data_IF_035502376628
#
_entry.id   IF_035502376628
#
_cell.length_a   1.000
_cell.length_b   1.000
_cell.length_c   1.000
_cell.angle_alpha   90.00
_cell.angle_beta   90.00
_cell.angle_gamma   90.00
#
_symmetry.space_group_name_H-M   'P 1'
#
loop_
_entity.id
_entity.type
_entity.pdbx_description
1 polymer ?
#
# COMPACT_ATOMS: atom_id res chain seq x y z
N UNK A 1 26.39 6.75 -19.47
CA UNK A 1 25.41 6.47 -18.66
C UNK A 1 24.48 5.09 -18.93
N UNK A 2 23.72 3.92 -18.15
CA UNK A 2 23.04 3.01 -18.75
C UNK A 2 22.24 3.21 -20.34
N UNK A 3 21.90 4.25 -20.45
CA UNK A 3 20.86 4.84 -21.34
C UNK A 3 21.88 5.00 -22.98
N UNK A 4 22.57 4.76 -22.45
CA UNK A 4 23.36 5.19 -24.06
C UNK A 4 23.70 4.00 -25.37
N UNK A 5 23.64 2.91 -24.95
CA UNK A 5 23.18 2.09 -25.59
C UNK A 5 22.02 1.36 -26.06
N UNK A 6 21.94 1.13 -27.49
CA UNK A 6 20.64 1.14 -28.44
C UNK A 6 19.97 -0.60 -28.06
N UNK A 7 21.17 -1.48 -28.16
CA UNK A 7 20.90 -2.83 -27.59
C UNK A 7 20.69 -3.02 -25.91
N UNK A 8 21.02 -2.47 -25.29
CA UNK A 8 20.46 -2.44 -23.61
C UNK A 8 19.25 -1.56 -23.49
N UNK A 9 19.05 -0.77 -24.24
CA UNK A 9 17.45 0.14 -24.27
C UNK A 9 16.45 -0.94 -25.19
N UNK A 10 16.69 -1.63 -26.10
CA UNK A 10 15.90 -2.15 -26.60
C UNK A 10 15.00 -3.68 -25.25
N UNK A 11 16.32 -4.07 -24.80
CA UNK A 11 16.15 -4.94 -24.00
C UNK A 11 15.26 -4.75 -22.58
N UNK A 12 15.80 -3.37 -22.07
CA UNK A 12 15.04 -2.61 -20.98
C UNK A 12 13.29 -2.59 -21.99
N UNK A 13 13.23 -2.26 -22.85
CA UNK A 13 11.89 -1.80 -23.21
C UNK A 13 11.01 -3.27 -23.66
N UNK A 14 11.10 -4.24 -24.09
CA UNK A 14 11.01 -5.55 -23.84
C UNK A 14 10.65 -5.63 -22.73
N UNK A 15 11.74 -5.83 -21.64
CA UNK A 15 11.57 -6.58 -20.14
C UNK A 15 10.36 -5.63 -19.48
N UNK A 16 10.11 -4.20 -20.18
CA UNK A 16 9.12 -3.33 -19.47
C UNK A 16 7.76 -3.72 -19.51
N UNK A 17 7.95 -4.24 -21.47
CA UNK A 17 6.69 -4.73 -22.10
C UNK A 17 5.70 -5.86 -21.25
N UNK A 18 6.60 -6.73 -21.30
CA UNK A 18 6.60 -8.23 -20.47
C UNK A 18 6.06 -8.09 -19.07
N UNK A 19 6.91 -7.38 -18.48
CA UNK A 19 6.11 -6.76 -17.28
C UNK A 19 4.82 -6.35 -17.15
N UNK A 20 4.16 -5.32 -17.95
CA UNK A 20 2.94 -4.88 -18.74
C UNK A 20 1.90 -6.45 -18.80
N UNK A 21 2.41 -7.35 -19.47
CA UNK A 21 1.70 -8.16 -19.84
C UNK A 21 1.16 -9.00 -18.67
N UNK A 22 2.09 -9.48 -18.03
CA UNK A 22 2.33 -10.62 -16.87
C UNK A 22 1.11 -9.40 -15.89
N UNK A 23 1.57 -7.75 -15.56
CA UNK A 23 0.52 -7.55 -14.89
C UNK A 23 -1.24 -7.66 -15.37
N UNK A 24 -1.18 -7.51 -16.16
CA UNK A 24 -2.62 -7.90 -16.95
C UNK A 24 -3.42 -8.95 -17.13
N UNK A 25 -2.31 -10.16 -17.32
CA UNK A 25 -2.80 -11.58 -16.85
C UNK A 25 -2.79 -12.03 -15.66
N UNK A 26 -1.78 -11.44 -14.45
CA UNK A 26 -2.58 -11.56 -12.94
C UNK A 26 -3.65 -11.14 -12.49
N UNK A 27 -4.05 -9.72 -13.25
CA UNK A 27 -5.11 -9.15 -12.63
C UNK A 27 -6.60 -9.81 -13.55
N UNK A 28 -6.83 -10.29 -14.78
CA UNK A 28 -7.77 -11.12 -15.45
C UNK A 28 -7.71 -12.39 -14.76
N UNK A 29 -6.64 -13.16 -14.06
CA UNK A 29 -6.55 -14.13 -13.15
C UNK A 29 -7.56 -14.28 -12.20
N UNK A 30 -7.45 -12.94 -11.01
CA UNK A 30 -7.57 -12.68 -10.21
C UNK A 30 -9.19 -12.32 -10.16
N UNK A 31 -9.36 -11.20 -11.30
CA UNK A 31 -10.70 -11.31 -11.59
C UNK A 31 -11.93 -12.43 -12.20
N UNK A 32 -11.60 -13.45 -12.85
CA UNK A 32 -12.11 -14.39 -13.09
C UNK A 32 -12.01 -15.21 -11.89
N UNK A 33 -10.73 -15.29 -11.15
CA UNK A 33 -11.42 -16.08 -10.12
C UNK A 33 -12.51 -15.70 -9.15
N UNK A 34 -12.45 -14.15 -8.93
CA UNK A 34 -13.41 -13.70 -8.09
C UNK A 34 -14.98 -13.93 -8.56
N UNK A 35 -14.95 -14.11 -9.88
CA UNK A 35 -16.23 -13.85 -10.44
C UNK A 35 -16.76 -15.66 -10.85
N UNK A 36 -15.48 -16.67 -10.31
CA UNK A 36 -15.91 -18.02 -10.35
C UNK A 36 -16.79 -18.18 -9.23
N UNK A 37 -16.26 -17.71 -8.11
CA UNK A 37 -17.03 -17.91 -7.16
C UNK A 37 -18.64 -17.67 -6.97
N UNK A 38 -19.16 -18.13 -5.87
CA UNK A 38 -20.62 -18.02 -5.64
C UNK A 38 -20.14 -16.74 -4.95
N UNK A 39 -21.83 -16.16 -4.96
CA UNK A 39 -21.90 -14.54 -3.90
C UNK A 39 -21.55 -15.14 -2.45
N UNK A 40 -21.91 -16.19 -1.81
CA UNK A 40 -21.86 -16.60 -0.41
C UNK A 40 -20.17 -16.90 -0.55
N UNK A 41 -19.16 -16.98 -1.09
CA UNK A 41 -17.97 -17.57 -1.14
C UNK A 41 -17.36 -16.21 -1.81
N UNK A 42 -17.45 -15.38 -2.17
CA UNK A 42 -17.50 -13.89 -2.40
C UNK A 42 -17.24 -13.01 -1.06
N UNK A 43 -18.61 -13.15 -0.23
CA UNK A 43 -18.89 -12.47 1.21
C UNK A 43 -18.13 -13.16 2.15
N UNK A 44 -17.76 -14.20 2.23
CA UNK A 44 -16.96 -15.29 3.05
C UNK A 44 -15.28 -14.26 2.55
N UNK A 45 -15.06 -14.34 1.59
CA UNK A 45 -13.12 -14.39 1.31
C UNK A 45 -13.67 -12.77 1.44
N UNK A 46 -14.08 -11.98 1.17
CA UNK A 46 -14.09 -10.69 1.46
C UNK A 46 -13.60 -10.48 2.87
N UNK A 47 -14.87 -10.67 3.50
CA UNK A 47 -15.02 -10.92 5.04
C UNK A 47 -13.25 -11.08 5.21
N UNK A 48 -12.86 -12.23 4.99
CA UNK A 48 -11.47 -13.20 5.77
C UNK A 48 -10.75 -11.75 4.95
N UNK A 49 -10.57 -11.13 4.03
CA UNK A 49 -9.86 -10.70 3.50
C UNK A 49 -9.71 -9.59 4.78
N UNK A 50 -10.73 -8.71 4.89
CA UNK A 50 -11.09 -6.91 5.70
C UNK A 50 -10.76 -7.54 7.19
N UNK A 51 -11.05 -8.77 7.61
CA UNK A 51 -10.24 -8.72 8.89
C UNK A 51 -8.73 -8.59 9.18
N UNK A 52 -8.12 -9.43 7.90
CA UNK A 52 -7.02 -9.24 8.08
C UNK A 52 -6.13 -7.77 7.51
N UNK A 53 -6.90 -6.87 7.10
CA UNK A 53 -6.44 -5.58 6.45
C UNK A 53 -6.57 -4.75 7.65
N UNK A 54 -7.70 -5.25 9.08
CA UNK A 54 -8.18 -4.38 10.48
C UNK A 54 -6.82 -4.51 11.07
N UNK A 55 -6.41 -6.00 11.23
CA UNK A 55 -5.67 -6.64 12.34
C UNK A 55 -4.38 -5.87 11.82
N UNK A 56 -3.79 -5.71 10.09
CA UNK A 56 -2.75 -5.20 10.07
C UNK A 56 -2.35 -4.15 10.06
N UNK A 57 -3.36 -3.58 9.87
CA UNK A 57 -3.33 -1.82 9.17
C UNK A 57 -3.71 -0.93 10.46
N UNK A 58 -5.00 -1.47 11.78
CA UNK A 58 -5.38 -0.72 12.48
C UNK A 58 -4.81 -1.30 13.73
N UNK A 59 -5.02 -2.71 14.18
CA UNK A 59 -4.36 -3.10 15.25
C UNK A 59 -2.73 -3.01 15.10
N UNK A 60 -2.14 -3.99 14.47
CA UNK A 60 -0.95 -4.06 14.60
C UNK A 60 0.30 -3.04 13.85
N UNK A 61 -1.00 -1.72 13.36
CA UNK A 61 -0.54 -1.02 12.88
C UNK A 61 1.38 -0.96 11.90
N UNK A 62 1.03 -2.37 11.25
CA UNK A 62 2.58 -2.97 10.47
C UNK A 62 3.12 -2.19 9.28
N UNK A 63 4.06 -2.04 8.73
CA UNK A 63 4.38 -1.66 7.32
C UNK A 63 3.41 -2.74 6.22
N UNK A 64 3.23 -2.08 4.79
CA UNK A 64 2.79 -2.66 4.15
C UNK A 64 2.83 -4.53 4.23
N UNK A 65 4.61 -4.31 3.78
CA UNK A 65 5.23 -5.75 3.79
C UNK A 65 4.97 -6.57 4.86
N UNK A 66 4.71 -6.31 5.86
CA UNK A 66 4.29 -7.42 7.22
C UNK A 66 2.44 -7.89 7.16
N UNK A 67 1.76 -6.65 6.89
CA UNK A 67 0.80 -6.61 6.30
C UNK A 67 0.78 -8.41 5.37
N UNK A 68 1.36 -8.34 4.21
CA UNK A 68 1.34 -9.22 3.10
C UNK A 68 2.10 -10.39 3.49
N UNK A 69 3.22 -10.33 4.34
CA UNK A 69 3.77 -11.75 4.49
C UNK A 69 3.77 -11.86 6.03
N UNK A 70 3.05 -11.21 7.11
CA UNK A 70 3.03 -11.95 8.22
C UNK A 70 1.52 -12.03 8.33
N UNK A 71 0.91 -11.18 8.08
CA UNK A 71 -0.50 -11.22 8.43
C UNK A 71 -1.49 -12.20 7.35
N UNK A 72 -1.05 -12.39 6.10
CA UNK A 72 -1.83 -12.97 5.01
C UNK A 72 -0.72 -14.05 4.93
N UNK A 73 0.52 -14.52 5.07
CA UNK A 73 0.76 -15.14 5.19
C UNK A 73 1.76 -15.24 3.54
N UNK A 74 1.79 -14.68 2.41
CA UNK A 74 2.20 -14.37 1.12
C UNK A 74 3.55 -14.78 1.15
N UNK A 75 3.89 -14.98 -0.14
CA UNK A 75 5.58 -15.14 -0.23
C UNK A 75 5.78 -13.84 -0.94
N UNK A 76 6.94 -13.38 -1.06
CA UNK A 76 7.71 -12.06 -1.33
C UNK A 76 7.30 -11.48 -2.32
N UNK A 77 7.07 -12.88 -3.61
CA UNK A 77 6.22 -12.62 -5.18
C UNK A 77 5.38 -11.66 -5.12
N UNK A 78 4.21 -11.77 -3.72
CA UNK A 78 2.92 -11.26 -3.87
C UNK A 78 3.38 -9.47 -4.05
N UNK A 79 3.89 -9.18 -3.86
CA UNK A 79 4.38 -7.65 -3.48
C UNK A 79 3.58 -7.02 -4.48
N UNK A 80 4.28 -7.11 -5.87
CA UNK A 80 3.84 -6.59 -7.12
C UNK A 80 2.33 -6.47 -7.37
N UNK A 81 2.09 -8.14 -6.92
CA UNK A 81 0.33 -8.26 -7.60
C UNK A 81 -0.33 -7.69 -6.87
N UNK A 82 -0.07 -7.25 -5.55
CA UNK A 82 -0.94 -6.35 -4.15
C UNK A 82 -0.55 -4.95 -4.49
N UNK A 83 0.51 -4.53 -5.26
CA UNK A 83 0.67 -3.18 -5.87
C UNK A 83 -0.06 -2.89 -6.45
N UNK A 84 -0.49 -3.78 -7.73
CA UNK A 84 -1.50 -3.89 -9.10
C UNK A 84 -3.09 -3.46 -8.42
N UNK A 85 -3.14 -4.41 -7.86
CA UNK A 85 -4.67 -4.11 -6.52
C UNK A 85 -4.63 -2.89 -6.45
N UNK A 86 -3.83 -1.96 -5.87
CA UNK A 86 -3.98 -0.96 -5.15
C UNK A 86 -3.97 -0.81 -3.74
N UNK A 87 -2.91 -1.99 -3.07
CA UNK A 87 -2.97 -1.83 -1.77
C UNK A 87 -2.06 -0.90 -1.11
N UNK A 88 -0.82 -0.30 -1.92
CA UNK A 88 0.06 0.41 -1.32
C UNK A 88 -1.04 2.07 -1.24
N UNK A 89 -1.55 2.23 -2.10
CA UNK A 89 -2.58 3.62 -1.97
C UNK A 89 -3.69 3.49 -0.72
N UNK A 90 -4.51 2.00 -0.80
CA UNK A 90 -4.97 2.32 0.89
C UNK A 90 -4.36 2.41 2.03
N UNK A 91 -3.08 1.51 1.96
CA UNK A 91 -2.38 1.78 3.07
C UNK A 91 -2.00 2.68 3.41
N UNK A 92 -1.53 3.83 2.57
CA UNK A 92 -1.07 5.13 2.19
C UNK A 92 -2.11 6.01 3.19
N UNK A 93 -3.50 5.75 2.83
CA UNK A 93 -4.79 6.48 3.05
C UNK A 93 -5.26 6.51 4.53
N UNK A 94 -5.06 5.55 5.48
CA UNK A 94 -5.33 5.00 6.34
C UNK A 94 -4.63 6.08 7.28
N UNK A 95 -3.16 6.07 7.26
CA UNK A 95 -2.17 7.03 7.88
C UNK A 95 -1.50 7.97 7.05
N UNK A 96 -2.06 9.79 7.20
CA UNK A 96 -1.87 10.37 6.40
C UNK A 96 -1.22 11.27 7.31
N UNK A 97 -0.19 12.05 6.96
CA UNK A 97 0.86 13.13 7.85
C UNK A 97 -0.13 14.20 7.87
N UNK A 98 -0.89 14.64 6.75
CA UNK A 98 -2.37 15.61 6.65
C UNK A 98 -2.92 15.35 7.82
N UNK A 99 -3.46 14.00 8.27
CA UNK A 99 -4.35 13.98 9.11
C UNK A 99 -3.57 14.32 10.80
N UNK A 100 -2.66 13.59 10.93
CA UNK A 100 -1.49 13.73 12.15
C UNK A 100 -1.31 15.43 12.59
N UNK A 101 -0.60 15.78 11.01
CA UNK A 101 -0.60 17.16 11.39
C UNK A 101 -2.13 18.10 11.49
N UNK A 102 -3.27 18.12 11.09
CA UNK A 102 -4.39 18.40 11.85
C UNK A 102 -4.68 18.25 12.81
N UNK A 103 -4.41 16.73 13.80
CA UNK A 103 -4.72 16.43 15.11
C UNK A 103 -3.84 17.24 15.93
N UNK A 104 -2.60 17.34 15.55
CA UNK A 104 -1.65 18.31 16.20
C UNK A 104 -1.56 19.98 16.20
N UNK A 105 -1.96 20.45 15.16
CA UNK A 105 -2.61 21.84 15.09
C UNK A 105 -3.77 22.09 16.03
N UNK A 106 -4.98 21.48 15.69
CA UNK A 106 -6.13 21.42 16.62
C UNK A 106 -5.55 21.36 18.27
N UNK A 107 -5.12 20.25 18.62
CA UNK A 107 -4.54 20.60 19.80
C UNK A 107 -3.60 21.44 20.14
N UNK A 108 -2.58 22.20 19.31
CA UNK A 108 -2.08 23.21 19.86
C UNK A 108 -3.24 24.33 20.12
N UNK A 109 -4.25 24.33 19.06
CA UNK A 109 -4.79 25.78 19.30
C UNK A 109 -5.51 25.66 19.77
N UNK A 110 -5.89 24.57 20.52
CA UNK A 110 -6.97 24.22 22.04
C UNK A 110 -6.16 24.57 22.94
N UNK A 111 -5.20 25.10 23.26
CA UNK A 111 -4.23 24.91 24.52
C UNK A 111 -3.21 26.49 23.92
N UNK A 112 -4.09 27.64 23.02
CA UNK A 112 -2.67 28.46 22.78
C UNK A 112 -1.48 28.36 22.57
N UNK A 113 -1.13 26.95 22.49
CA UNK A 113 0.29 26.61 21.79
C UNK A 113 0.62 27.14 20.41
N UNK A 114 1.70 27.73 20.71
CA UNK A 114 2.42 27.87 19.37
C UNK A 114 3.62 27.40 18.94
N UNK A 115 3.22 27.24 16.92
CA UNK A 115 4.02 25.94 16.89
C UNK A 115 4.05 26.77 15.32
N UNK A 116 5.27 26.37 14.66
CA UNK A 116 5.34 26.98 13.23
C UNK A 116 4.89 24.84 12.68
N UNK A 117 3.99 25.13 11.34
CA UNK A 117 3.77 24.31 10.40
C UNK A 117 5.18 23.26 10.23
N UNK A 118 5.88 23.73 10.05
CA UNK A 118 7.29 23.16 9.74
C UNK A 118 7.91 22.49 10.89
N UNK A 119 8.06 22.75 12.66
CA UNK A 119 7.87 22.48 13.32
C UNK A 119 6.85 21.31 13.72
N UNK A 120 6.01 21.32 13.52
CA UNK A 120 4.75 20.13 13.78
C UNK A 120 4.66 19.03 12.31
N UNK A 121 5.34 19.26 10.74
CA UNK A 121 5.98 18.40 10.27
C UNK A 121 6.97 17.85 10.31
N UNK A 122 8.30 18.36 10.82
CA UNK A 122 9.29 17.88 11.32
C UNK A 122 9.18 17.15 12.24
N UNK A 123 8.31 17.14 13.56
CA UNK A 123 8.00 16.22 14.65
C UNK A 123 7.15 15.07 14.18
N UNK A 124 6.39 15.29 13.53
CA UNK A 124 5.76 14.06 12.37
C UNK A 124 6.54 13.24 12.11
N UNK A 125 7.40 13.77 11.32
CA UNK A 125 8.05 12.58 10.41
C UNK A 125 9.15 11.72 11.29
N UNK A 126 9.80 12.91 12.16
CA UNK A 126 10.85 11.90 13.33
C UNK A 126 9.99 11.11 14.05
N UNK A 127 9.04 11.13 14.25
CA UNK A 127 7.83 10.26 15.45
C UNK A 127 7.05 9.15 14.72
N UNK A 128 7.08 9.26 12.82
CA UNK A 128 6.10 8.19 12.25
C UNK A 128 6.97 6.72 12.42
N UNK A 129 8.30 6.78 12.59
CA UNK A 129 8.73 5.46 12.23
C UNK A 129 9.36 4.53 14.27
N UNK A 130 8.91 5.36 14.78
CA UNK A 130 8.84 4.83 16.30
C UNK A 130 7.55 4.45 17.15
#
# INVERSE_FOLDING_TARGET
MIFDDPEKQAAWDELRDSMKENMLVDKDRSEKLWDSLSVDEQIDVFCAVVRRLCKAELDERGSYRYALYNVFGFHKGSYSRALDAGFMSLHNSIFTDKGINTLIKNFCKDHELEFTDEQIQDWTFKHRYY
#
